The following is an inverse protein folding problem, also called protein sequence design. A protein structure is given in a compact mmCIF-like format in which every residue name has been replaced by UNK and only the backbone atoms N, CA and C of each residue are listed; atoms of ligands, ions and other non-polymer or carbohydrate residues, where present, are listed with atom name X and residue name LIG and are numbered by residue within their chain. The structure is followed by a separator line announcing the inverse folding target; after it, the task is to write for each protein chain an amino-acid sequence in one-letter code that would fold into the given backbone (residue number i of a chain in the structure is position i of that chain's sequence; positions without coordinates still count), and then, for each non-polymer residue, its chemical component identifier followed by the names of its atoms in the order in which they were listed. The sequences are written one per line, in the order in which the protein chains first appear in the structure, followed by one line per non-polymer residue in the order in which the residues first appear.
data_IF_176542038265
#
_entry.id   IF_176542038265
#
_cell.length_a   1.000
_cell.length_b   1.000
_cell.length_c   1.000
_cell.angle_alpha   90.00
_cell.angle_beta   90.00
_cell.angle_gamma   90.00
#
_symmetry.space_group_name_H-M   'P 1'
#
loop_
_entity.id
_entity.type
_entity.pdbx_description
1 polymer ?
#
# COMPACT_ATOMS: atom_id res chain seq x y z
N UNK A 1 21.55 3.07 -2.10
CA UNK A 1 20.43 2.44 -1.36
C UNK A 1 20.88 1.32 -0.75
N UNK A 2 20.56 1.62 0.61
CA UNK A 2 20.88 0.28 1.90
C UNK A 2 19.42 -0.93 1.61
N UNK A 3 19.99 -1.60 1.58
CA UNK A 3 18.90 -3.03 1.62
C UNK A 3 18.35 -3.35 2.77
N UNK A 4 17.11 -3.00 3.57
CA UNK A 4 16.41 -2.95 5.18
C UNK A 4 15.41 -4.08 5.30
N UNK A 5 15.44 -5.68 4.33
CA UNK A 5 14.95 -6.49 4.70
C UNK A 5 15.02 -7.23 5.69
N UNK A 6 16.48 -7.12 6.29
CA UNK A 6 16.73 -7.81 7.88
C UNK A 6 16.08 -6.71 8.80
N UNK A 7 16.26 -5.44 9.11
CA UNK A 7 15.48 -5.09 9.94
C UNK A 7 13.94 -5.10 10.26
N UNK A 8 13.46 -4.66 8.06
CA UNK A 8 11.96 -5.20 8.14
C UNK A 8 11.22 -6.39 8.81
N UNK A 9 12.25 -7.43 8.97
CA UNK A 9 11.81 -8.89 9.24
C UNK A 9 11.80 -8.93 10.53
N UNK A 10 12.87 -7.82 11.14
CA UNK A 10 12.90 -7.89 12.63
C UNK A 10 11.60 -7.45 13.66
N UNK A 11 11.17 -5.92 12.56
CA UNK A 11 9.66 -5.63 13.26
C UNK A 11 9.10 -6.25 12.74
N UNK A 12 8.39 -6.75 11.89
CA UNK A 12 7.43 -7.66 11.79
C UNK A 12 6.97 -8.74 11.96
N UNK A 13 8.17 -9.41 12.35
CA UNK A 13 8.04 -10.82 13.46
C UNK A 13 7.70 -10.73 15.06
N UNK A 14 8.71 -9.42 15.10
CA UNK A 14 8.23 -9.06 16.57
C UNK A 14 6.33 -8.22 17.41
N UNK A 15 6.07 -7.56 15.88
CA UNK A 15 4.73 -7.18 15.84
C UNK A 15 4.12 -8.38 15.67
N UNK A 16 4.32 -9.42 14.55
CA UNK A 16 3.51 -10.57 14.72
C UNK A 16 3.60 -11.63 15.61
N UNK A 17 4.26 -11.40 16.71
CA UNK A 17 4.38 -12.47 17.52
C UNK A 17 3.54 -11.78 18.94
N UNK A 18 3.40 -10.42 18.89
CA UNK A 18 3.28 -9.91 19.75
C UNK A 18 1.56 -9.68 20.03
N UNK A 19 1.51 -9.19 18.30
CA UNK A 19 -0.40 -8.65 17.93
C UNK A 19 -0.85 -9.06 17.11
N UNK A 20 -0.02 -10.16 16.66
CA UNK A 20 -0.96 -11.36 15.25
C UNK A 20 -2.00 -12.54 15.30
N UNK A 21 -1.61 -12.88 17.04
CA UNK A 21 -2.16 -14.02 17.68
C UNK A 21 -4.10 -13.51 17.26
N UNK A 22 -4.70 -12.60 17.32
CA UNK A 22 -5.89 -12.14 17.43
C UNK A 22 -6.13 -12.22 15.67
N UNK A 23 -5.62 -12.12 15.33
CA UNK A 23 -5.75 -11.98 13.22
C UNK A 23 -5.65 -13.56 12.57
N UNK A 24 -6.69 -13.25 12.05
CA UNK A 24 -7.53 -14.86 11.17
C UNK A 24 -6.20 -15.27 9.99
N UNK A 25 -5.47 -14.68 10.01
CA UNK A 25 -4.15 -15.10 8.88
C UNK A 25 -2.93 -15.06 8.92
N UNK A 26 -3.24 -15.39 10.68
CA UNK A 26 -1.19 -15.15 11.99
C UNK A 26 -1.02 -16.30 11.19
N UNK A 27 0.33 -16.10 11.05
CA UNK A 27 1.09 -17.38 10.14
C UNK A 27 2.46 -16.93 10.65
N UNK A 28 3.63 -18.41 10.72
CA UNK A 28 4.66 -18.26 11.42
C UNK A 28 5.23 -17.12 10.59
N UNK A 29 6.03 -16.23 10.94
CA UNK A 29 7.06 -15.00 10.20
C UNK A 29 7.75 -15.56 8.97
N UNK A 30 8.37 -16.55 8.77
CA UNK A 30 9.23 -17.26 7.72
C UNK A 30 8.23 -17.74 6.79
N UNK A 31 7.02 -18.24 6.85
CA UNK A 31 5.83 -18.37 6.18
C UNK A 31 4.79 -17.10 5.70
N UNK A 32 5.22 -15.77 6.12
CA UNK A 32 4.82 -14.56 6.23
C UNK A 32 5.70 -13.75 5.17
N UNK A 33 6.98 -13.97 5.59
CA UNK A 33 8.23 -13.34 4.31
C UNK A 33 8.61 -14.38 4.40
N UNK A 34 8.74 -14.13 2.92
CA UNK A 34 10.04 -15.45 1.77
C UNK A 34 11.14 -14.54 1.53
N UNK A 35 11.83 -15.33 2.42
CA UNK A 35 13.27 -14.81 1.88
C UNK A 35 13.67 -15.22 0.59
N UNK A 36 14.64 -14.12 -0.03
CA UNK A 36 15.27 -14.02 -1.39
C UNK A 36 17.05 -13.82 -1.58
N UNK A 37 17.50 -14.81 -2.18
CA UNK A 37 18.75 -14.57 -2.24
C UNK A 37 19.97 -14.37 -1.30
N UNK A 38 20.38 -13.61 -0.47
CA UNK A 38 21.24 -12.99 0.58
C UNK A 38 20.14 -12.04 1.17
N UNK A 39 19.48 -12.02 2.10
CA UNK A 39 18.98 -11.28 3.32
C UNK A 39 20.02 -10.81 4.17
N UNK A 40 20.17 -9.61 4.53
CA UNK A 40 21.14 -8.67 5.42
C UNK A 40 20.47 -9.53 6.48
N UNK A 41 21.65 -9.64 7.74
CA UNK A 41 21.06 -9.65 9.31
C UNK A 41 20.28 -8.53 9.80
N UNK A 42 19.02 -8.34 10.36
CA UNK A 42 18.74 -7.10 11.19
C UNK A 42 19.57 -6.73 12.24
N UNK A 43 19.13 -5.41 12.63
CA UNK A 43 20.58 -4.93 13.37
C UNK A 43 20.40 -4.41 14.84
N UNK A 44 19.15 -5.69 15.14
CA UNK A 44 19.08 -5.30 16.73
C UNK A 44 18.73 -4.37 17.42
N UNK A 45 18.38 -3.61 16.77
CA UNK A 45 17.61 -2.37 17.10
C UNK A 45 16.53 -2.55 18.22
N UNK A 46 15.86 -2.17 19.22
CA UNK A 46 14.74 -2.48 20.03
C UNK A 46 13.02 -2.05 18.93
N UNK A 47 12.50 -2.93 18.87
CA UNK A 47 11.20 -2.67 18.18
C UNK A 47 10.15 -2.00 19.09
N UNK A 48 9.49 -0.84 18.69
CA UNK A 48 8.88 -0.47 19.50
C UNK A 48 7.30 -0.80 19.59
N UNK A 49 7.13 -1.82 20.30
CA UNK A 49 5.46 -2.15 20.46
C UNK A 49 4.07 -1.71 20.85
N UNK A 50 4.53 -0.60 21.55
CA UNK A 50 3.70 0.02 22.12
C UNK A 50 2.58 1.29 21.59
N UNK A 51 1.67 2.11 21.86
CA UNK A 51 0.43 2.96 20.83
C UNK A 51 1.96 3.80 19.97
N UNK A 52 1.66 4.14 18.78
CA UNK A 52 2.80 5.22 18.49
C UNK A 52 2.30 6.43 18.22
N UNK A 53 3.49 6.65 18.73
CA UNK A 53 4.20 8.44 18.86
C UNK A 53 3.71 9.27 17.71
N UNK A 54 3.54 8.82 16.43
CA UNK A 54 3.84 9.80 15.16
C UNK A 54 2.13 9.73 14.60
N UNK A 55 1.17 8.87 15.37
CA UNK A 55 -0.02 8.73 14.66
C UNK A 55 0.03 8.35 12.98
N UNK A 56 0.86 7.67 12.35
CA UNK A 56 0.90 7.56 10.72
C UNK A 56 -0.76 7.06 10.41
N UNK A 57 -1.50 7.57 9.25
CA UNK A 57 -2.23 7.22 8.85
C UNK A 57 -2.02 6.31 7.22
N UNK A 58 -2.40 5.18 7.08
CA UNK A 58 -2.24 4.68 5.57
C UNK A 58 -3.47 4.65 5.07
N UNK A 59 -3.07 5.58 4.03
CA UNK A 59 -4.12 6.31 3.00
C UNK A 59 -3.55 4.63 1.77
N UNK A 60 -4.72 3.87 1.41
CA UNK A 60 -4.55 3.00 0.68
C UNK A 60 -5.08 3.21 -1.06
N UNK A 61 -4.26 3.49 -1.76
CA UNK A 61 -4.62 3.25 -3.35
C UNK A 61 -5.15 1.57 -4.19
N UNK A 62 -5.82 1.31 -4.14
CA UNK A 62 -5.86 0.05 -4.85
C UNK A 62 -5.82 -0.22 -6.46
N UNK A 63 -5.31 -1.34 -6.65
CA UNK A 63 -5.30 -1.87 -8.13
C UNK A 63 -6.19 -1.87 -8.94
N UNK A 64 -6.36 -2.49 -10.56
CA UNK A 64 -7.13 -2.49 -11.30
C UNK A 64 -8.58 -3.33 -10.58
N UNK A 65 -9.50 -2.79 -10.93
CA UNK A 65 -10.60 -3.68 -10.46
C UNK A 65 -11.16 -3.94 -9.19
N UNK A 66 -10.65 -3.62 -8.20
CA UNK A 66 -10.53 -3.38 -7.20
C UNK A 66 -12.29 -3.65 -5.96
N UNK A 67 -12.93 -2.22 -6.74
CA UNK A 67 -13.92 -1.96 -6.98
C UNK A 67 -15.38 -2.87 -7.31
N UNK A 68 -14.82 -3.91 -7.84
CA UNK A 68 -15.42 -5.15 -8.09
C UNK A 68 -15.91 -6.33 -7.44
N UNK A 69 -14.33 -6.39 -6.40
CA UNK A 69 -14.38 -7.29 -5.67
C UNK A 69 -14.48 -6.71 -4.45
N UNK A 70 -14.57 -5.87 -4.00
CA UNK A 70 -14.42 -5.15 -2.76
C UNK A 70 -15.37 -6.09 -1.47
N UNK A 71 -16.31 -6.24 -2.12
CA UNK A 71 -17.71 -6.47 -1.30
C UNK A 71 -17.50 -8.13 -0.77
N UNK A 72 -16.31 -8.76 -1.61
CA UNK A 72 -15.82 -10.14 -1.06
C UNK A 72 -14.79 -10.22 -0.45
N UNK A 73 -13.89 -9.41 -0.57
CA UNK A 73 -12.67 -9.23 0.95
C UNK A 73 -13.51 -9.12 2.29
N UNK A 74 -12.32 -9.40 3.06
CA UNK A 74 -12.51 -9.47 4.59
C UNK A 74 -13.33 -8.35 4.59
N UNK A 75 -14.03 -8.06 6.43
CA UNK A 75 -15.31 -7.08 6.04
C UNK A 75 -14.60 -5.78 6.47
N UNK A 76 -15.25 -4.74 6.10
CA UNK A 76 -14.56 -3.29 5.19
C UNK A 76 -13.97 -2.92 6.75
N UNK A 77 -12.70 -2.14 6.77
CA UNK A 77 -12.44 -1.52 8.28
C UNK A 77 -11.96 -2.56 9.39
N UNK A 78 -11.63 -3.63 8.65
CA UNK A 78 -11.08 -4.62 9.98
C UNK A 78 -9.78 -4.30 10.28
N UNK A 79 -9.09 -4.29 9.10
CA UNK A 79 -7.64 -3.76 9.49
C UNK A 79 -7.42 -2.72 10.37
N UNK A 80 -8.16 -0.76 9.62
CA UNK A 80 -8.53 -0.04 10.21
C UNK A 80 -8.92 -0.51 11.63
N UNK A 81 -9.56 -0.64 12.05
CA UNK A 81 -10.34 -1.27 13.36
C UNK A 81 -8.96 -1.96 14.23
N UNK A 82 -8.22 -2.85 13.99
CA UNK A 82 -6.51 -3.36 14.57
C UNK A 82 -5.74 -2.15 14.67
N UNK A 83 -5.32 -1.76 13.43
CA UNK A 83 -4.13 -0.61 13.99
C UNK A 83 -4.76 0.52 14.54
N UNK A 84 -5.68 1.12 14.67
CA UNK A 84 -6.37 1.71 16.19
C UNK A 84 -5.89 1.41 17.35
N UNK A 85 -5.96 0.16 17.79
CA UNK A 85 -5.74 -0.14 18.86
C UNK A 85 -4.25 0.56 18.76
N UNK A 86 -3.25 0.45 18.26
CA UNK A 86 -1.98 0.49 18.40
C UNK A 86 -1.44 2.25 17.99
N UNK A 87 -2.57 3.04 18.11
CA UNK A 87 -2.22 4.45 17.76
C UNK A 87 -1.82 4.68 15.96
N UNK A 88 -2.13 3.65 15.00
CA UNK A 88 -2.54 4.21 13.33
C UNK A 88 -3.70 4.14 13.26
N UNK A 89 -4.44 4.64 12.00
CA UNK A 89 -5.42 5.32 11.34
C UNK A 89 -4.96 4.22 9.85
N UNK A 90 -6.16 3.44 9.30
CA UNK A 90 -6.34 3.22 7.89
C UNK A 90 -7.32 3.76 6.90
N UNK A 91 -7.11 3.69 5.53
CA UNK A 91 -8.58 4.38 4.87
C UNK A 91 -7.84 3.45 3.50
N UNK A 92 -8.95 3.61 2.90
CA UNK A 92 -8.88 3.69 0.91
C UNK A 92 -9.24 4.65 0.73
N UNK A 93 -8.18 4.99 -0.21
CA UNK A 93 -8.60 6.25 -1.03
C UNK A 93 -9.02 5.97 -2.48
N UNK A 94 -10.38 6.21 -2.21
CA UNK A 94 -11.49 5.70 -3.56
C UNK A 94 -10.41 6.13 -5.08
N UNK A 95 -10.42 5.37 -5.90
CA UNK A 95 -9.92 5.61 -7.66
C UNK A 95 -10.84 5.10 -8.28
N UNK A 96 -10.99 5.38 -9.63
CA UNK A 96 -11.52 4.45 -10.64
C UNK A 96 -10.83 3.72 -11.22
N UNK A 97 -10.97 2.11 -10.57
CA UNK A 97 -9.99 1.32 -10.77
C UNK A 97 -9.88 0.62 -11.78
N UNK A 98 -10.87 0.97 -12.90
CA UNK A 98 -10.51 0.79 -14.35
C UNK A 98 -9.85 1.68 -15.60
N UNK A 99 -9.67 3.29 -14.53
CA UNK A 99 -9.44 4.41 -15.19
C UNK A 99 -7.81 4.18 -15.47
N UNK A 100 -7.23 5.34 -16.63
CA UNK A 100 -5.95 5.81 -16.28
C UNK A 100 -5.31 5.91 -15.34
N UNK A 101 -3.88 5.67 -15.27
CA UNK A 101 -3.29 6.43 -13.89
C UNK A 101 -3.30 8.33 -14.07
N UNK A 102 -3.15 8.30 -14.54
CA UNK A 102 -3.20 9.96 -14.53
C UNK A 102 -4.55 10.49 -14.56
N UNK A 103 -5.97 9.82 -14.77
CA UNK A 103 -6.88 9.95 -14.38
C UNK A 103 -7.33 9.87 -12.79
N UNK A 104 -6.65 8.45 -12.27
CA UNK A 104 -6.59 7.87 -10.90
C UNK A 104 -6.08 8.91 -10.13
N UNK A 105 -4.50 9.81 -10.40
CA UNK A 105 -3.38 10.88 -9.92
C UNK A 105 -4.31 12.01 -9.36
N UNK A 106 -4.93 12.58 -10.27
CA UNK A 106 -5.78 13.98 -10.25
C UNK A 106 -6.29 13.57 -9.01
N UNK A 107 -7.78 11.77 -8.71
CA UNK A 107 -8.61 11.53 -7.81
C UNK A 107 -7.57 11.04 -6.55
N UNK A 108 -6.36 11.01 -6.63
CA UNK A 108 -5.81 10.90 -5.47
C UNK A 108 -4.98 12.47 -5.12
N UNK A 109 -5.12 13.03 -5.85
CA UNK A 109 -4.69 14.44 -5.47
C UNK A 109 -5.99 15.17 -4.83
N UNK A 110 -7.10 15.18 -5.22
CA UNK A 110 -8.21 16.14 -5.03
C UNK A 110 -8.65 15.09 -3.32
N UNK A 111 -8.18 14.13 -3.41
CA UNK A 111 -8.86 13.24 -2.12
C UNK A 111 -7.67 13.99 -0.86
N UNK A 112 -6.47 13.57 -1.22
CA UNK A 112 -5.48 14.35 -0.23
C UNK A 112 -5.31 15.75 -0.23
N UNK A 113 -6.31 16.74 -0.92
CA UNK A 113 -6.09 18.23 -0.71
C UNK A 113 -7.68 18.14 0.18
N UNK A 114 -8.59 17.23 -0.14
CA UNK A 114 -9.64 17.54 0.80
C UNK A 114 -9.49 16.97 2.44
N UNK A 115 -8.41 16.17 2.68
CA UNK A 115 -8.27 16.21 4.11
C UNK A 115 -7.67 17.77 5.08
N UNK A 116 -8.21 17.52 6.01
CA UNK A 116 -7.58 18.77 6.93
C UNK A 116 -6.61 19.02 7.14
N UNK A 117 -5.76 20.17 6.89
CA UNK A 117 -4.28 20.47 7.32
C UNK A 117 -4.11 20.02 8.48
N UNK A 118 -3.10 19.26 8.58
CA UNK A 118 -2.21 18.89 9.98
C UNK A 118 -1.48 19.42 10.16
N UNK A 119 -1.18 20.16 11.74
CA UNK A 119 -0.32 20.82 11.92
C UNK A 119 1.14 19.91 12.67
N UNK A 120 2.10 20.78 12.28
CA UNK A 120 3.36 19.79 12.13
C UNK A 120 3.63 19.02 11.47
N UNK A 121 4.46 17.99 11.51
CA UNK A 121 5.26 16.80 10.32
C UNK A 121 4.03 16.01 9.97
N UNK A 122 4.17 15.90 8.27
CA UNK A 122 3.11 15.23 7.62
C UNK A 122 2.93 13.75 8.35
N UNK A 123 1.85 13.09 7.80
CA UNK A 123 1.49 11.64 8.85
C UNK A 123 0.62 10.94 7.61
N UNK A 124 0.59 11.21 6.07
CA UNK A 124 0.31 10.41 5.52
C UNK A 124 0.58 9.65 5.04
N UNK A 125 0.55 8.12 4.98
CA UNK A 125 1.64 7.28 4.30
C UNK A 125 0.36 6.82 2.95
N UNK A 126 0.96 7.05 2.01
CA UNK A 126 0.33 6.42 0.84
C UNK A 126 0.77 4.81 0.36
N UNK A 127 0.01 4.12 0.69
CA UNK A 127 0.21 2.76 0.10
C UNK A 127 -0.35 2.01 -1.13
N UNK A 128 0.23 2.01 -2.31
CA UNK A 128 -0.22 1.51 -3.50
C UNK A 128 -0.21 0.37 -3.74
N UNK A 129 -1.50 -0.29 -4.13
CA UNK A 129 -1.36 -2.18 -3.82
C UNK A 129 -1.45 -1.90 -5.52
N UNK A 130 -0.85 -2.82 -6.37
CA UNK A 130 -1.06 -3.30 -7.39
C UNK A 130 -0.59 -2.01 -9.33
N UNK A 131 -2.31 -1.69 -9.27
CA UNK A 131 -1.72 -0.51 -10.27
C UNK A 131 -2.40 0.80 -9.28
N UNK A 132 -2.11 0.77 -7.60
CA UNK A 132 -2.54 2.20 -6.90
C UNK A 132 -1.04 2.58 -7.16
N UNK A 133 -0.22 1.92 -6.97
CA UNK A 133 1.29 2.44 -7.06
C UNK A 133 2.09 3.08 -7.74
N UNK A 134 1.89 2.92 -9.78
CA UNK A 134 1.88 3.65 -10.44
C UNK A 134 1.05 5.20 -10.41
N UNK A 135 -0.15 4.95 -10.19
CA UNK A 135 -1.07 5.89 -9.67
C UNK A 135 -0.70 6.80 -8.81
N UNK A 136 -0.47 6.22 -7.58
CA UNK A 136 0.38 7.09 -6.38
C UNK A 136 1.63 8.27 -7.16
N UNK A 137 2.52 7.07 -7.67
CA UNK A 137 3.74 7.96 -8.06
C UNK A 137 3.47 8.61 -9.66
N UNK A 138 2.54 8.94 -10.41
CA UNK A 138 1.83 9.83 -11.22
C UNK A 138 1.45 10.81 -10.33
N UNK A 139 0.82 10.98 -9.43
CA UNK A 139 -0.08 11.66 -8.55
C UNK A 139 1.32 12.74 -7.73
N UNK A 140 2.46 12.02 -7.53
CA UNK A 140 3.49 12.64 -6.93
C UNK A 140 4.41 13.57 -7.84
N UNK A 141 4.03 13.13 -8.86
CA UNK A 141 4.99 13.73 -9.77
C UNK A 141 4.09 15.04 -10.45
N UNK A 142 3.21 14.81 -11.19
CA UNK A 142 1.96 15.73 -11.71
C UNK A 142 1.75 17.03 -10.28
N UNK A 143 1.58 16.39 -9.48
CA UNK A 143 0.92 17.47 -8.62
C UNK A 143 1.67 17.30 -7.05
N UNK A 144 2.83 18.54 -7.59
CA UNK A 144 3.64 18.75 -6.31
C UNK A 144 2.86 18.93 -4.97
N UNK A 145 1.99 19.65 -5.21
CA UNK A 145 1.39 20.51 -3.93
C UNK A 145 0.69 19.15 -2.78
N UNK A 146 0.54 18.22 -3.53
CA UNK A 146 0.57 17.12 -2.29
C UNK A 146 1.54 16.61 -1.29
N UNK A 147 2.73 16.60 -1.93
CA UNK A 147 4.27 16.28 -1.26
C UNK A 147 4.31 16.78 0.03
N UNK A 148 3.43 18.08 0.35
CA UNK A 148 4.01 18.67 1.57
C UNK A 148 3.05 17.63 2.40
N UNK A 149 1.89 17.02 2.28
CA UNK A 149 0.64 16.18 2.56
C UNK A 149 1.28 15.08 3.29
N UNK A 150 2.51 14.44 2.52
CA UNK A 150 2.48 12.86 2.04
C UNK A 150 3.79 12.77 3.26
N UNK A 151 3.55 11.99 3.94
CA UNK A 151 5.01 11.25 4.80
C UNK A 151 5.59 10.52 4.04
N UNK A 152 5.30 9.35 3.20
CA UNK A 152 6.04 8.13 2.73
C UNK A 152 5.18 7.82 1.61
N UNK A 153 5.56 7.25 0.79
CA UNK A 153 5.46 6.45 -0.20
C UNK A 153 5.21 4.82 -0.18
N UNK A 154 4.47 3.67 0.17
CA UNK A 154 4.50 2.15 -0.09
C UNK A 154 4.26 1.86 -0.89
N UNK A 155 4.92 0.73 -1.86
CA UNK A 155 4.37 -0.11 -3.12
C UNK A 155 4.15 -1.45 -1.98
N UNK A 156 3.31 -2.10 -2.73
CA UNK A 156 2.88 -3.12 -2.12
C UNK A 156 2.02 -4.33 -3.36
N UNK A 157 3.33 -4.86 -3.76
CA UNK A 157 3.04 -5.66 -4.94
C UNK A 157 2.49 -4.90 -6.46
N UNK A 158 3.51 -4.16 -6.00
CA UNK A 158 3.01 -2.76 -7.24
C UNK A 158 3.38 -2.96 -8.84
N UNK A 159 2.51 -2.47 -9.54
CA UNK A 159 2.58 -2.68 -10.93
C UNK A 159 3.23 -1.74 -11.40
N UNK A 160 5.04 -1.36 -11.14
CA UNK A 160 5.81 0.24 -10.87
C UNK A 160 6.24 -0.42 -12.28
N UNK A 161 6.52 -1.69 -12.86
CA UNK A 161 7.35 -1.68 -13.83
C UNK A 161 6.56 -2.57 -14.99
N UNK A 162 4.93 -2.10 -14.67
CA UNK A 162 4.03 -2.97 -15.83
C UNK A 162 3.69 -4.63 -14.98
N UNK A 163 3.19 -4.74 -16.31
CA UNK A 163 3.02 -6.09 -15.89
C UNK A 163 3.31 -7.01 -17.39
N UNK A 164 3.64 -8.26 -17.61
CA UNK A 164 3.56 -9.19 -19.13
C UNK A 164 2.43 -9.30 -19.84
N UNK A 165 1.16 -9.46 -18.31
CA UNK A 165 -0.24 -10.07 -18.65
C UNK A 165 -1.05 -8.96 -19.20
N UNK A 166 -0.64 -7.46 -19.26
CA UNK A 166 -1.65 -6.58 -19.67
C UNK A 166 -1.08 -6.32 -21.37
N UNK A 167 -0.12 -6.95 -21.46
CA UNK A 167 0.38 -6.60 -23.26
C UNK A 167 -0.54 -8.37 -23.60
N UNK A 168 -0.51 -9.46 -23.00
CA UNK A 168 -0.92 -10.80 -23.46
C UNK A 168 -2.61 -10.28 -23.80
N UNK A 169 -3.00 -9.50 -22.89
CA UNK A 169 -4.73 -9.00 -22.90
C UNK A 169 -4.82 -8.53 -24.25
N UNK A 170 -4.45 -7.57 -24.29
CA UNK A 170 -4.20 -6.43 -25.56
C UNK A 170 -4.16 -7.19 -26.91
N UNK A 171 -3.06 -8.14 -26.44
CA UNK A 171 -2.76 -8.97 -28.24
C UNK A 171 -4.17 -9.96 -28.50
N UNK A 172 -4.70 -10.63 -27.12
CA UNK A 172 -5.98 -11.62 -27.25
C UNK A 172 -7.16 -10.52 -27.76
N UNK A 173 -7.45 -9.14 -27.39
CA UNK A 173 -8.68 -8.61 -27.60
C UNK A 173 -8.31 -7.81 -29.54
N UNK A 174 -6.95 -7.57 -29.66
CA UNK A 174 -6.37 -7.38 -31.04
C UNK A 174 -6.78 -8.87 -32.22
N UNK A 175 -6.30 -9.94 -31.46
CA UNK A 175 -6.93 -11.47 -32.31
C UNK A 175 -8.53 -11.58 -32.32
N UNK A 176 -9.05 -11.22 -31.29
CA UNK A 176 -10.69 -11.35 -31.23
C UNK A 176 -11.10 -10.71 -32.44
N UNK A 177 -10.79 -9.14 -32.59
CA UNK A 177 -11.02 -8.08 -33.75
C UNK A 177 -10.62 -8.82 -34.97
N UNK A 178 -9.56 -9.34 -35.15
CA UNK A 178 -9.18 -9.32 -36.51
C UNK A 178 -9.54 -10.84 -37.15
N UNK A 179 -10.48 -11.01 -36.45
CA UNK A 179 -11.63 -12.74 -36.48
C UNK A 179 -13.04 -12.30 -36.66
N UNK A 180 -13.09 -10.93 -36.82
CA UNK A 180 -14.88 -10.83 -37.01
C UNK A 180 -14.64 -10.40 -38.44
#
# INVERSE_FOLDING_TARGET
MLDQRGRFREIYCAVLDSHGRDLSDCRPCDDALTRVGHEPAGNGKPVDLGPSRHGLVAAIVPGIGYDCFENWLNPAGTVALHLRRFGYDAMLLPVDALSSSTHNARQIRDEVMAMPEQSGAPRLVLIGYSKGSPDILEALVEYPEIRSRVAAMVSAAGAVGGSPLAMRSIQQQQRAATHR
#
